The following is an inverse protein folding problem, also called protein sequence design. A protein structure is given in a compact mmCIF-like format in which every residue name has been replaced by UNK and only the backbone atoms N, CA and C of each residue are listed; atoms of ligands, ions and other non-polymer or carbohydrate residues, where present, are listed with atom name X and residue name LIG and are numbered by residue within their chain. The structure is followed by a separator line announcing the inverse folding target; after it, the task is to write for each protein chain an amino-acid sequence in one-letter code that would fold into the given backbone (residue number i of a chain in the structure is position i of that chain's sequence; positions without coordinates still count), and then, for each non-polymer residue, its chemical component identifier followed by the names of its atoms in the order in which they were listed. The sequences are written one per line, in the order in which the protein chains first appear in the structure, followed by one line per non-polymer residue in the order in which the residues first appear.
data_IF_895964226409
#
_entry.id   IF_895964226409
#
_cell.length_a   1.000
_cell.length_b   1.000
_cell.length_c   1.000
_cell.angle_alpha   90.00
_cell.angle_beta   90.00
_cell.angle_gamma   90.00
#
_symmetry.space_group_name_H-M   'P 1'
#
loop_
_entity.id
_entity.type
_entity.pdbx_description
1 polymer ?
#
# COMPACT_ATOMS: atom_id res chain seq x y z
N UNK A 1 11.34 21.78 -22.62
CA UNK A 1 11.10 21.47 -21.23
C UNK A 1 12.19 22.01 -20.11
N UNK A 2 13.78 22.83 -20.44
CA UNK A 2 14.69 23.22 -19.64
C UNK A 2 14.32 24.31 -18.99
N UNK A 3 13.24 25.42 -19.64
CA UNK A 3 12.92 26.10 -18.67
C UNK A 3 12.23 26.30 -17.44
N UNK A 4 11.00 24.70 -17.37
CA UNK A 4 10.21 24.75 -16.19
C UNK A 4 10.88 24.27 -15.40
N UNK A 5 12.56 23.37 -15.44
CA UNK A 5 13.37 22.61 -14.70
C UNK A 5 14.16 24.11 -13.61
N UNK A 6 14.86 24.90 -14.80
CA UNK A 6 15.22 26.30 -14.09
C UNK A 6 14.44 27.24 -13.67
N UNK A 7 13.13 27.20 -13.73
CA UNK A 7 12.12 27.96 -13.07
C UNK A 7 11.96 27.30 -11.74
N UNK A 8 11.98 25.98 -11.77
CA UNK A 8 11.79 24.88 -10.17
C UNK A 8 12.72 25.04 -9.47
N UNK A 9 14.04 25.21 -9.88
CA UNK A 9 15.43 25.16 -9.53
C UNK A 9 15.33 26.65 -8.62
N UNK A 10 14.94 27.86 -9.29
CA UNK A 10 14.96 28.94 -8.56
C UNK A 10 14.07 28.99 -7.26
N UNK A 11 13.00 28.47 -7.76
CA UNK A 11 11.76 28.61 -6.65
C UNK A 11 12.45 27.69 -5.38
N UNK A 12 13.21 26.63 -5.41
CA UNK A 12 14.16 25.83 -4.29
C UNK A 12 15.09 26.50 -3.87
N UNK A 13 16.22 27.56 -4.74
CA UNK A 13 16.92 28.88 -4.10
C UNK A 13 15.94 29.76 -3.36
N UNK A 14 15.22 30.23 -3.90
CA UNK A 14 14.10 31.39 -3.11
C UNK A 14 12.90 30.77 -1.58
N UNK A 15 13.29 28.93 -1.35
CA UNK A 15 12.39 28.72 0.12
C UNK A 15 13.40 29.17 1.19
N UNK A 16 12.28 29.91 2.19
CA UNK A 16 12.62 30.28 2.94
C UNK A 16 13.64 29.12 4.06
N UNK A 17 14.49 29.73 4.43
CA UNK A 17 15.49 28.07 5.49
C UNK A 17 14.67 27.60 6.21
N UNK A 18 13.54 27.76 7.06
CA UNK A 18 12.61 27.03 7.86
C UNK A 18 12.03 25.97 7.07
N UNK A 19 11.61 25.90 5.50
CA UNK A 19 10.88 25.46 4.81
C UNK A 19 11.40 23.56 4.84
N UNK A 20 10.61 22.66 4.43
CA UNK A 20 11.07 21.26 4.55
C UNK A 20 9.95 20.86 3.10
N UNK A 21 10.92 20.05 1.77
CA UNK A 21 9.65 20.33 0.70
C UNK A 21 9.68 18.52 0.86
N UNK A 22 8.74 17.97 0.42
CA UNK A 22 8.56 16.64 0.35
C UNK A 22 8.23 16.59 -1.09
N UNK A 23 8.56 15.62 -1.81
CA UNK A 23 8.39 15.27 -3.21
C UNK A 23 8.06 13.60 -3.36
N UNK A 24 7.27 13.27 -4.32
CA UNK A 24 7.20 12.09 -4.65
C UNK A 24 7.05 11.30 -6.00
N UNK A 25 7.79 11.09 -6.20
CA UNK A 25 7.73 10.59 -8.02
C UNK A 25 7.67 8.87 -8.04
N UNK A 26 7.16 8.21 -9.32
CA UNK A 26 7.29 6.92 -9.93
C UNK A 26 8.08 6.59 -11.09
N UNK A 27 8.77 8.07 -11.19
CA UNK A 27 9.55 7.96 -12.31
C UNK A 27 11.20 8.81 -12.33
N UNK A 28 11.71 8.42 -11.06
CA UNK A 28 12.87 9.03 -10.96
C UNK A 28 13.71 9.78 -11.93
N UNK A 29 14.00 8.14 -13.27
CA UNK A 29 15.13 8.61 -13.96
C UNK A 29 14.77 9.29 -15.38
N UNK A 30 13.01 10.08 -14.92
CA UNK A 30 12.55 11.18 -16.01
C UNK A 30 12.86 12.68 -15.16
N UNK A 31 13.61 12.94 -13.84
CA UNK A 31 13.74 13.99 -13.80
C UNK A 31 15.41 14.38 -14.17
N UNK A 32 15.58 15.72 -14.11
CA UNK A 32 16.77 16.44 -14.43
C UNK A 32 17.76 16.07 -13.00
N UNK A 33 19.11 15.74 -13.15
CA UNK A 33 19.94 15.50 -12.42
C UNK A 33 20.59 16.49 -11.38
N UNK A 34 20.09 18.04 -11.86
CA UNK A 34 20.03 19.16 -11.48
C UNK A 34 18.94 19.46 -10.36
N UNK A 35 17.75 19.10 -10.46
CA UNK A 35 16.92 18.74 -9.20
C UNK A 35 16.90 17.86 -8.31
N UNK A 36 17.52 17.18 -9.05
CA UNK A 36 17.64 15.44 -7.42
C UNK A 36 18.87 15.99 -6.99
N UNK A 37 19.78 16.63 -6.96
CA UNK A 37 20.83 17.35 -6.20
C UNK A 37 20.34 18.45 -5.48
N UNK A 38 18.99 19.12 -5.40
CA UNK A 38 18.15 19.70 -4.01
C UNK A 38 17.75 18.90 -3.24
N UNK A 39 17.35 17.80 -3.13
CA UNK A 39 16.95 17.10 -2.47
C UNK A 39 17.96 16.13 -1.45
N UNK A 40 18.70 16.88 -0.45
CA UNK A 40 19.36 15.97 0.45
C UNK A 40 19.05 14.36 0.78
N UNK A 41 17.58 14.23 0.92
CA UNK A 41 17.43 12.34 1.10
C UNK A 41 16.40 12.05 0.14
N UNK A 42 16.87 11.21 0.18
CA UNK A 42 16.14 9.94 -1.57
C UNK A 42 15.64 9.00 -0.79
N UNK A 43 14.71 8.84 -0.97
CA UNK A 43 13.98 7.21 -0.23
C UNK A 43 13.20 6.30 -0.94
N UNK A 44 13.85 5.29 -1.34
CA UNK A 44 13.41 4.68 -2.29
C UNK A 44 12.00 3.62 -1.44
N UNK A 45 10.97 3.29 -1.98
CA UNK A 45 10.11 2.45 -1.89
C UNK A 45 10.49 0.98 -2.58
N UNK A 46 10.27 0.50 -2.14
CA UNK A 46 10.60 -1.18 -3.02
C UNK A 46 9.19 -1.72 -2.58
N UNK A 47 9.10 -2.80 -3.24
CA UNK A 47 7.29 -3.76 -2.80
C UNK A 47 7.58 -4.18 -1.18
N UNK A 48 6.66 -4.35 -0.27
CA UNK A 48 6.74 -4.64 0.77
C UNK A 48 7.65 -6.71 1.23
N UNK A 49 8.30 -6.33 2.17
CA UNK A 49 8.67 -7.69 2.66
C UNK A 49 7.74 -8.46 3.16
N UNK A 50 7.90 -9.63 3.46
CA UNK A 50 6.48 -10.41 4.06
C UNK A 50 6.17 -9.69 5.99
N UNK A 51 7.84 -9.59 6.27
CA UNK A 51 7.14 -8.72 7.54
C UNK A 51 6.36 -7.31 7.33
N UNK A 52 6.86 -6.63 6.65
CA UNK A 52 5.91 -5.48 6.44
C UNK A 52 4.07 -5.51 5.95
N UNK A 53 4.27 -6.38 5.15
CA UNK A 53 2.82 -7.01 4.32
C UNK A 53 2.25 -7.15 5.96
N UNK A 54 2.41 -7.93 7.18
CA UNK A 54 2.40 -8.70 8.06
C UNK A 54 1.57 -7.29 8.79
N UNK A 55 2.92 -6.43 9.04
CA UNK A 55 2.64 -5.21 9.53
C UNK A 55 1.12 -4.15 9.24
N UNK A 56 1.31 -4.51 7.71
CA UNK A 56 0.32 -3.61 7.03
C UNK A 56 -1.42 -4.47 7.81
N UNK A 57 -0.75 -5.51 7.05
CA UNK A 57 -2.39 -6.14 7.43
C UNK A 57 -3.14 -6.10 9.18
N UNK A 58 -1.74 -6.14 10.17
CA UNK A 58 -1.85 -5.87 11.59
C UNK A 58 -2.91 -4.56 11.90
N UNK A 59 -2.05 -3.69 10.97
CA UNK A 59 -2.70 -2.27 11.02
C UNK A 59 -4.31 -1.93 10.57
N UNK A 60 -4.12 -2.66 9.54
CA UNK A 60 -5.85 -2.86 9.05
C UNK A 60 -6.48 -3.42 9.90
N UNK A 61 -6.51 -4.52 10.50
CA UNK A 61 -7.56 -4.91 11.29
C UNK A 61 -7.41 -4.55 12.52
N UNK A 62 -6.30 -4.10 13.72
CA UNK A 62 -6.77 -3.25 14.55
C UNK A 62 -7.34 -2.32 14.17
N UNK A 63 -6.99 -1.38 12.98
CA UNK A 63 -7.80 -0.58 13.55
C UNK A 63 -9.70 -0.60 13.03
N UNK A 64 -9.67 -1.57 12.59
CA UNK A 64 -11.42 -2.23 11.93
C UNK A 64 -11.86 -3.11 12.87
N UNK A 65 -11.15 -3.44 14.82
CA UNK A 65 -11.59 -4.63 15.08
C UNK A 65 -11.93 -6.17 14.79
N UNK A 66 -11.30 -6.26 13.52
CA UNK A 66 -11.16 -7.84 12.68
C UNK A 66 -10.14 -9.25 12.85
N UNK A 67 -10.79 -10.09 12.94
CA UNK A 67 -9.85 -10.87 12.97
C UNK A 67 -10.25 -12.06 11.38
N UNK A 68 -8.74 -12.90 11.72
CA UNK A 68 -9.31 -14.07 10.80
C UNK A 68 -9.47 -15.22 11.62
N UNK A 69 -10.10 -15.40 10.49
CA UNK A 69 -11.18 -16.82 11.06
C UNK A 69 -9.78 -18.09 11.15
N UNK A 70 -8.86 -18.13 10.43
CA UNK A 70 -7.87 -18.91 10.72
C UNK A 70 -6.48 -18.05 9.96
N UNK A 71 -5.84 -18.47 11.19
CA UNK A 71 -4.37 -17.54 11.48
C UNK A 71 -3.43 -18.16 9.97
N UNK A 72 -3.44 -19.49 10.54
CA UNK A 72 -2.12 -20.60 9.43
C UNK A 72 -2.72 -20.38 8.19
N UNK A 73 -4.04 -19.92 7.52
CA UNK A 73 -4.31 -19.80 6.12
C UNK A 73 -3.96 -18.41 5.89
N UNK A 74 -4.23 -17.48 6.64
CA UNK A 74 -3.54 -16.33 6.40
C UNK A 74 -2.28 -16.01 6.71
N UNK A 75 -1.44 -16.64 7.25
CA UNK A 75 -0.07 -16.47 7.09
C UNK A 75 0.36 -17.60 5.83
N UNK A 76 -0.19 -18.13 5.01
CA UNK A 76 -0.25 -18.78 3.88
C UNK A 76 -0.17 -17.73 2.94
N UNK A 77 -1.39 -16.93 2.92
CA UNK A 77 -2.06 -16.02 1.95
C UNK A 77 -1.12 -14.59 2.05
N UNK A 78 -0.10 -14.40 3.62
CA UNK A 78 0.76 -13.60 3.66
C UNK A 78 1.75 -13.81 2.25
N UNK A 79 2.13 -14.77 3.09
CA UNK A 79 3.41 -15.35 2.35
C UNK A 79 3.54 -15.17 0.60
N UNK A 80 2.03 -15.66 0.15
CA UNK A 80 1.37 -15.61 -1.52
C UNK A 80 1.80 -13.85 -2.13
N UNK A 81 1.33 -13.14 -0.70
CA UNK A 81 1.19 -11.50 -1.32
C UNK A 81 2.66 -10.86 -1.48
N UNK A 82 3.41 -11.59 -1.65
CA UNK A 82 4.93 -10.73 -1.53
C UNK A 82 4.77 -10.20 -3.05
N UNK A 83 5.60 -9.59 -3.90
CA UNK A 83 5.07 -9.16 -4.98
C UNK A 83 4.29 -8.09 -5.16
N UNK A 84 3.07 -8.02 -4.54
CA UNK A 84 2.30 -7.15 -4.79
C UNK A 84 2.49 -5.87 -4.15
N UNK A 85 1.79 -4.48 -4.16
CA UNK A 85 2.28 -3.37 -4.12
C UNK A 85 1.21 -3.23 -2.98
N UNK A 86 1.49 -2.18 -2.04
CA UNK A 86 0.75 -1.82 -0.30
C UNK A 86 -0.67 -1.53 -0.72
N UNK A 87 -0.71 -0.75 -1.75
CA UNK A 87 -2.16 -0.83 -2.63
C UNK A 87 -3.32 -1.77 -3.16
N UNK A 88 -2.21 -2.87 -3.61
CA UNK A 88 -3.23 -3.88 -4.00
C UNK A 88 -3.85 -4.78 -3.05
N UNK A 89 -2.67 -5.12 -1.88
CA UNK A 89 -2.82 -5.84 -0.70
C UNK A 89 -3.57 -5.21 0.38
N UNK A 90 -3.97 -3.57 0.52
CA UNK A 90 -4.99 -3.13 1.13
C UNK A 90 -6.09 -3.05 0.69
N UNK A 91 -6.32 -2.91 -0.65
CA UNK A 91 -7.74 -3.35 -1.74
C UNK A 91 -8.09 -4.40 -1.43
N UNK A 92 -7.05 -5.37 -1.47
CA UNK A 92 -7.64 -6.90 -1.58
C UNK A 92 -8.03 -7.53 -0.65
N UNK A 93 -7.96 -7.10 0.65
CA UNK A 93 -8.07 -7.03 1.89
C UNK A 93 -9.28 -6.15 2.30
N UNK A 94 -9.39 -5.37 2.39
CA UNK A 94 -11.07 -4.50 2.71
C UNK A 94 -12.09 -5.06 1.51
N UNK A 95 -11.90 -5.28 0.71
CA UNK A 95 -13.27 -6.38 -0.62
C UNK A 95 -12.80 -7.76 0.67
N UNK A 96 -12.15 -7.90 0.97
CA UNK A 96 -12.77 -9.59 1.45
C UNK A 96 -13.32 -9.20 2.74
N UNK A 97 -13.14 -8.12 3.22
CA UNK A 97 -13.38 -7.60 4.67
C UNK A 97 -15.32 -7.10 4.24
N UNK A 98 -15.30 -6.38 3.31
CA UNK A 98 -17.03 -6.46 2.99
C UNK A 98 -17.66 -7.33 2.73
N UNK A 99 -17.00 -8.11 1.49
CA UNK A 99 -17.52 -9.56 1.37
C UNK A 99 -18.13 -10.26 2.29
N UNK A 100 -16.56 -10.70 3.48
CA UNK A 100 -17.48 -11.19 4.55
C UNK A 100 -18.87 -10.67 5.50
N UNK A 101 -18.88 -9.24 5.37
CA UNK A 101 -19.95 -8.35 6.45
C UNK A 101 -21.44 -8.79 5.74
N UNK A 102 -21.30 -8.41 3.98
CA UNK A 102 -22.33 -8.90 3.37
C UNK A 102 -22.77 -10.27 3.47
N UNK A 103 -22.16 -11.03 3.63
CA UNK A 103 -22.07 -12.51 3.81
C UNK A 103 -22.88 -13.06 5.31
N UNK A 104 -22.40 -11.84 6.31
CA UNK A 104 -23.27 -12.10 7.50
C UNK A 104 -24.55 -11.86 7.38
N UNK A 105 -25.24 -12.84 7.53
CA UNK A 105 -26.88 -12.29 7.55
C UNK A 105 -27.57 -11.66 8.52
N UNK A 106 -26.72 -11.52 9.49
CA UNK A 106 -27.49 -10.68 10.88
C UNK A 106 -26.80 -9.78 11.18
N UNK A 107 -27.47 -8.42 11.41
CA UNK A 107 -27.10 -6.74 10.84
C UNK A 107 -26.62 -6.92 12.76
N UNK A 108 -27.28 -7.98 13.55
CA UNK A 108 -27.09 -7.71 14.82
C UNK A 108 -26.16 -8.07 16.23
N UNK A 109 -25.24 -8.35 15.31
CA UNK A 109 -24.12 -9.97 16.20
C UNK A 109 -22.28 -9.02 15.42
N UNK A 110 -22.55 -7.52 15.24
CA UNK A 110 -21.11 -7.46 14.69
C UNK A 110 -20.57 -6.75 15.90
N UNK A 111 -20.09 -7.67 16.40
CA UNK A 111 -18.61 -7.18 17.56
C UNK A 111 -17.45 -8.21 17.58
N UNK A 112 -17.60 -9.29 16.39
CA UNK A 112 -16.50 -10.20 16.02
C UNK A 112 -16.62 -10.58 14.46
N UNK A 113 -16.47 -9.44 13.93
CA UNK A 113 -16.45 -9.97 12.25
C UNK A 113 -14.90 -10.69 11.77
N UNK A 114 -15.20 -11.91 11.65
CA UNK A 114 -14.47 -12.67 10.89
C UNK A 114 -14.40 -12.83 9.47
N UNK A 115 -12.72 -12.40 8.90
CA UNK A 115 -12.87 -12.50 7.14
C UNK A 115 -12.39 -13.45 6.95
N UNK A 116 -13.72 -13.96 5.84
CA UNK A 116 -12.95 -15.34 5.18
C UNK A 116 -12.26 -15.20 4.14
N UNK A 117 -11.38 -16.35 4.74
CA UNK A 117 -9.68 -16.36 3.92
C UNK A 117 -10.26 -17.19 2.41
N UNK A 118 -11.05 -17.74 2.16
CA UNK A 118 -11.52 -18.52 0.80
C UNK A 118 -11.65 -17.35 -0.39
N UNK A 119 -12.42 -16.30 0.37
CA UNK A 119 -12.46 -14.92 -0.20
C UNK A 119 -11.82 -14.09 -1.03
N UNK A 120 -10.80 -14.23 -0.01
CA UNK A 120 -9.33 -13.88 0.18
C UNK A 120 -8.52 -14.29 -1.09
N UNK A 121 -8.34 -15.51 -1.17
CA UNK A 121 -7.29 -15.69 -1.65
C UNK A 121 -8.02 -16.12 -2.98
N UNK A 122 -9.11 -15.98 -3.36
CA UNK A 122 -9.65 -15.82 -4.64
C UNK A 122 -9.54 -14.18 -5.47
N UNK A 123 -9.49 -13.19 -4.58
CA UNK A 123 -9.03 -12.29 -4.63
C UNK A 123 -8.08 -11.86 -5.01
N UNK A 124 -7.01 -12.45 -4.50
CA UNK A 124 -5.67 -12.13 -5.09
C UNK A 124 -5.16 -13.06 -6.16
N UNK A 125 -6.11 -14.50 -6.40
CA UNK A 125 -4.91 -14.89 -7.26
C UNK A 125 -5.88 -14.13 -8.65
N UNK A 126 -6.93 -13.57 -8.51
CA UNK A 126 -7.33 -12.67 -9.86
C UNK A 126 -6.67 -11.33 -10.15
N UNK A 127 -5.83 -10.45 -8.68
CA UNK A 127 -5.78 -9.33 -9.08
C UNK A 127 -3.59 -9.53 -9.33
N UNK A 128 -3.29 -11.18 -9.08
CA UNK A 128 -1.96 -11.57 -9.77
C UNK A 128 -2.04 -12.08 -11.20
N UNK A 129 -3.51 -12.60 -11.82
CA UNK A 129 -3.92 -12.57 -13.05
C UNK A 129 -3.78 -11.82 -13.95
N UNK A 130 -4.30 -9.81 -13.19
CA UNK A 130 -4.52 -9.04 -14.25
C UNK A 130 -2.93 -8.42 -14.19
N UNK A 131 -1.94 -8.20 -13.48
CA UNK A 131 -0.93 -8.16 -13.50
C UNK A 131 0.24 -8.84 -14.29
N UNK A 132 -0.03 -9.68 -14.80
CA UNK A 132 0.34 -11.17 -15.57
C UNK A 132 1.45 -11.63 -14.62
N UNK A 133 1.77 -12.00 -13.09
CA UNK A 133 2.34 -12.28 -12.39
C UNK A 133 1.59 -13.59 -11.31
#
# INVERSE_FOLDING_TARGET
MKRVVNTILQLFDYLPQSSIVIAATNQKDMLDEALLRRFDNIIGFELPNESEIKKLIDLILVNGNFKFDNKTVANKIIKAAVGLSYYSIQKTLITAIKRSLFAASEINKILSAQISTSIWKNLVEVEKHSLNI
#
